data_IF_324687950304
#
_entry.id   IF_324687950304
#
_cell.length_a   1.000
_cell.length_b   1.000
_cell.length_c   1.000
_cell.angle_alpha   90.00
_cell.angle_beta   90.00
_cell.angle_gamma   90.00
#
_symmetry.space_group_name_H-M   'P 1'
#
loop_
_entity.id
_entity.type
_entity.pdbx_description
1 polymer ?
#
# COMPACT_ATOMS: atom_id res chain seq x y z
N UNK A 1 5.23 -54.88 14.17
CA UNK A 1 5.12 -53.92 12.92
C UNK A 1 3.43 -53.54 13.57
N UNK A 2 2.83 -53.98 14.04
CA UNK A 2 1.08 -53.88 14.83
C UNK A 2 0.98 -52.84 15.54
N UNK A 3 2.43 -52.53 16.12
CA UNK A 3 2.02 -51.41 17.25
C UNK A 3 2.44 -50.02 16.78
N UNK A 4 3.85 -50.22 16.06
CA UNK A 4 4.25 -48.72 15.27
C UNK A 4 2.59 -48.27 14.17
N UNK A 5 2.37 -49.29 13.12
CA UNK A 5 1.25 -49.33 12.69
C UNK A 5 0.04 -47.97 13.53
N UNK A 6 -0.29 -49.34 14.40
CA UNK A 6 -1.65 -48.44 15.63
C UNK A 6 -1.23 -47.23 15.67
N UNK A 7 0.41 -47.03 16.51
CA UNK A 7 0.38 -45.56 16.67
C UNK A 7 1.04 -44.75 14.96
N UNK A 8 0.85 -44.97 14.51
CA UNK A 8 1.22 -43.73 12.87
C UNK A 8 -0.17 -43.81 12.37
N UNK A 9 -1.34 -44.61 13.02
CA UNK A 9 -2.09 -44.28 12.71
C UNK A 9 -2.94 -43.09 13.42
N UNK A 10 -2.69 -43.53 15.08
CA UNK A 10 -3.15 -42.16 16.06
C UNK A 10 -2.62 -40.88 15.75
N UNK A 11 -1.75 -41.07 15.68
CA UNK A 11 -0.50 -39.47 15.31
C UNK A 11 -1.03 -38.98 14.18
N UNK A 12 -1.46 -39.65 12.65
CA UNK A 12 -2.21 -39.11 11.23
C UNK A 12 -3.49 -38.76 12.16
N UNK A 13 -4.39 -39.23 13.12
CA UNK A 13 -5.28 -38.49 13.18
C UNK A 13 -5.81 -38.00 14.34
N UNK A 14 -4.20 -38.02 15.16
CA UNK A 14 -4.04 -36.69 15.63
C UNK A 14 -3.99 -35.20 15.18
N UNK A 15 -3.30 -35.22 13.95
CA UNK A 15 -2.61 -34.12 13.08
C UNK A 15 -3.55 -33.54 12.14
N UNK A 16 -4.44 -34.59 11.99
CA UNK A 16 -5.50 -34.14 11.12
C UNK A 16 -6.58 -33.67 12.06
N UNK A 17 -7.11 -33.84 13.68
CA UNK A 17 -7.80 -33.65 14.37
C UNK A 17 -7.30 -32.37 14.80
N UNK A 18 -6.03 -32.17 15.25
CA UNK A 18 -5.13 -30.70 15.04
C UNK A 18 -5.72 -29.25 14.14
N UNK A 19 -5.14 -30.02 12.48
CA UNK A 19 -5.27 -29.41 11.51
C UNK A 19 -7.01 -28.59 11.54
N UNK A 20 -7.61 -29.44 11.67
CA UNK A 20 -9.20 -29.38 11.52
C UNK A 20 -9.68 -28.21 12.50
N UNK A 21 -9.33 -28.39 13.74
CA UNK A 21 -9.26 -27.47 14.97
C UNK A 21 -8.69 -26.04 14.63
N UNK A 22 -7.41 -25.80 14.18
CA UNK A 22 -6.66 -24.66 13.54
C UNK A 22 -7.39 -24.54 12.53
N UNK A 23 -7.78 -24.90 11.60
CA UNK A 23 -8.77 -24.26 10.43
C UNK A 23 -9.93 -23.67 11.43
N UNK A 24 -10.60 -24.10 11.87
CA UNK A 24 -11.91 -23.81 12.57
C UNK A 24 -11.48 -22.70 13.18
N UNK A 25 -10.48 -22.81 14.44
CA UNK A 25 -10.31 -21.06 15.01
C UNK A 25 -9.44 -19.95 14.08
N UNK A 26 -9.04 -20.24 13.23
CA UNK A 26 -8.45 -19.55 11.96
C UNK A 26 -10.02 -18.82 11.36
N UNK A 27 -10.72 -19.68 10.98
CA UNK A 27 -11.41 -19.15 10.44
C UNK A 27 -12.76 -18.30 11.79
N UNK A 28 -12.96 -18.88 12.76
CA UNK A 28 -13.91 -18.15 14.04
C UNK A 28 -13.22 -17.11 14.03
N UNK A 29 -11.94 -16.47 14.39
CA UNK A 29 -11.24 -15.72 14.57
C UNK A 29 -11.25 -14.09 13.35
N UNK A 30 -11.25 -14.96 12.37
CA UNK A 30 -11.03 -14.35 10.97
C UNK A 30 -12.68 -13.83 10.58
N UNK A 31 -13.73 -14.53 11.08
CA UNK A 31 -15.09 -14.33 10.87
C UNK A 31 -15.75 -13.07 11.56
N UNK A 32 -14.97 -12.90 12.87
CA UNK A 32 -15.38 -12.31 13.83
C UNK A 32 -14.34 -10.81 14.24
N UNK A 33 -13.64 -10.73 12.86
CA UNK A 33 -13.10 -8.96 12.23
C UNK A 33 -13.98 -9.10 11.31
N UNK A 34 -15.29 -9.76 10.90
CA UNK A 34 -15.54 -9.07 10.02
C UNK A 34 -16.80 -7.48 10.32
N UNK A 35 -17.18 -6.07 10.05
CA UNK A 35 -17.92 -5.46 10.25
C UNK A 35 -19.09 -6.00 10.28
N UNK A 36 -20.49 -5.39 10.90
CA UNK A 36 -21.72 -5.91 10.93
C UNK A 36 -22.13 -4.57 9.75
N UNK A 37 -22.39 -4.62 8.58
CA UNK A 37 -22.58 -3.96 7.88
C UNK A 37 -24.18 -3.26 7.91
N UNK A 38 -24.67 -4.02 8.29
CA UNK A 38 -26.24 -3.43 8.63
C UNK A 38 -26.58 -2.52 9.34
N UNK A 39 -25.51 -2.47 10.45
CA UNK A 39 -25.26 -1.35 11.77
C UNK A 39 -25.92 -0.22 11.41
N UNK A 40 -26.58 0.72 12.35
CA UNK A 40 -27.23 1.85 12.40
C UNK A 40 -26.22 2.12 13.60
N UNK A 41 -25.12 2.91 13.62
CA UNK A 41 -24.36 3.82 14.26
C UNK A 41 -24.48 5.23 14.59
N UNK A 42 -24.31 5.69 15.92
CA UNK A 42 -24.56 6.66 16.26
C UNK A 42 -22.74 7.40 16.47
N UNK A 43 -22.72 8.08 15.68
CA UNK A 43 -21.45 8.10 15.72
C UNK A 43 -21.21 9.85 15.78
N UNK A 44 -19.95 10.64 16.42
CA UNK A 44 -19.85 12.29 16.51
C UNK A 44 -18.94 12.10 15.12
N UNK A 45 -18.85 13.62 14.53
CA UNK A 45 -18.41 13.93 13.14
C UNK A 45 -19.32 14.68 12.11
N UNK A 46 -20.06 13.32 11.69
CA UNK A 46 -21.06 13.82 10.50
C UNK A 46 -22.24 14.87 10.95
N UNK A 47 -22.16 15.45 10.47
CA UNK A 47 -23.27 17.23 10.33
C UNK A 47 -24.75 16.69 9.87
N UNK A 48 -24.72 15.07 9.24
CA UNK A 48 -26.09 14.37 8.93
C UNK A 48 -26.26 12.98 8.68
N UNK A 49 -27.12 12.36 8.42
CA UNK A 49 -26.59 10.99 8.08
C UNK A 49 -26.00 10.29 7.40
N UNK A 50 -25.31 9.59 6.66
CA UNK A 50 -24.82 9.20 5.86
C UNK A 50 -25.39 7.22 6.06
N UNK A 51 -25.65 7.18 4.48
CA UNK A 51 -26.39 5.61 4.45
C UNK A 51 -24.97 5.32 3.56
N UNK A 52 -24.28 4.17 4.02
CA UNK A 52 -23.26 3.55 3.28
C UNK A 52 -24.11 1.83 2.50
N UNK A 53 -24.30 1.93 1.35
CA UNK A 53 -25.41 1.26 0.69
C UNK A 53 -23.71 0.03 0.06
N UNK A 54 -23.81 -1.31 -0.26
CA UNK A 54 -22.64 -2.30 -0.84
C UNK A 54 -23.80 -2.98 -1.49
N UNK A 55 -22.79 -3.29 -3.04
CA UNK A 55 -23.29 -3.84 -4.06
C UNK A 55 -23.22 -6.00 -3.91
N UNK A 56 -23.49 -6.45 -4.63
CA UNK A 56 -23.32 -7.84 -4.84
C UNK A 56 -21.94 -7.89 -4.84
N UNK A 57 -20.71 -7.14 -5.19
CA UNK A 57 -19.22 -7.31 -4.76
C UNK A 57 -18.75 -6.99 -3.83
N UNK A 58 -19.44 -6.34 -2.87
CA UNK A 58 -19.04 -5.56 -1.58
C UNK A 58 -18.54 -3.79 -2.07
N UNK A 59 -19.09 -3.14 -3.09
CA UNK A 59 -18.49 -2.21 -3.64
C UNK A 59 -19.03 -1.12 -2.85
N UNK A 60 -18.37 -0.16 -1.48
CA UNK A 60 -19.68 0.62 -1.05
C UNK A 60 -19.73 2.02 -1.53
N UNK A 61 -21.18 2.23 -1.68
CA UNK A 61 -21.95 3.40 -2.44
C UNK A 61 -22.37 4.44 -0.90
N UNK A 62 -21.60 5.21 -1.18
CA UNK A 62 -21.75 6.31 -0.30
C UNK A 62 -22.71 7.28 -0.42
N UNK A 63 -23.91 7.43 0.75
CA UNK A 63 -24.75 8.55 -0.15
C UNK A 63 -24.76 9.47 1.11
N UNK A 64 -24.24 10.72 1.36
CA UNK A 64 -24.70 11.77 2.02
C UNK A 64 -24.76 12.76 1.65
N UNK A 65 -25.40 14.25 2.37
CA UNK A 65 -26.32 15.41 2.43
C UNK A 65 -24.91 15.98 1.80
N UNK A 66 -23.59 16.31 2.73
CA UNK A 66 -22.75 17.61 2.16
C UNK A 66 -21.42 16.89 2.13
N UNK A 67 -20.25 17.54 1.33
CA UNK A 67 -19.03 16.63 1.02
C UNK A 67 -18.37 17.12 1.99
N UNK A 68 -18.47 16.86 3.71
CA UNK A 68 -17.71 16.24 4.71
C UNK A 68 -18.45 15.08 5.29
N UNK A 69 -19.44 15.23 5.00
CA UNK A 69 -20.02 13.73 5.49
C UNK A 69 -19.74 12.67 4.82
N UNK A 70 -19.32 12.85 3.45
CA UNK A 70 -19.21 12.12 1.90
C UNK A 70 -17.88 11.76 2.06
N UNK A 71 -16.71 12.62 2.76
CA UNK A 71 -15.41 12.22 3.00
C UNK A 71 -15.27 11.27 4.12
N UNK A 72 -16.10 11.40 5.17
CA UNK A 72 -15.91 11.22 6.55
C UNK A 72 -16.76 9.59 6.31
N UNK A 73 -17.69 9.45 5.24
CA UNK A 73 -18.16 8.03 5.02
C UNK A 73 -17.09 7.27 4.49
N UNK A 74 -16.59 7.83 3.50
CA UNK A 74 -15.34 7.07 2.43
C UNK A 74 -14.10 6.71 3.60
N UNK A 75 -13.76 7.61 4.39
CA UNK A 75 -12.66 7.41 5.30
C UNK A 75 -13.18 5.93 6.42
N UNK A 76 -14.84 6.04 6.51
CA UNK A 76 -14.97 5.01 7.44
C UNK A 76 -15.59 3.65 6.78
N UNK A 77 -15.67 3.90 5.88
CA UNK A 77 -16.05 2.44 4.39
C UNK A 77 -14.18 2.17 4.40
N UNK A 78 -13.15 2.58 4.05
CA UNK A 78 -11.86 2.30 4.29
C UNK A 78 -11.35 1.54 4.87
N UNK A 79 -11.47 2.29 6.07
CA UNK A 79 -11.26 1.57 7.57
C UNK A 79 -11.93 0.52 8.08
N UNK A 80 -13.13 0.10 7.70
CA UNK A 80 -13.85 -1.36 7.43
C UNK A 80 -13.12 -2.43 6.95
N UNK A 81 -12.88 -1.96 5.42
CA UNK A 81 -12.58 -2.76 5.02
C UNK A 81 -11.26 -3.14 4.34
N UNK A 82 -10.59 -2.20 4.81
CA UNK A 82 -9.15 -2.24 4.34
C UNK A 82 -7.89 -1.67 5.55
N UNK A 83 -8.45 -1.71 6.62
CA UNK A 83 -7.83 -1.56 7.84
C UNK A 83 -6.25 -2.15 7.61
N UNK A 84 -6.06 -3.08 7.56
CA UNK A 84 -4.66 -3.86 7.34
C UNK A 84 -3.88 -3.00 6.41
N UNK A 85 -4.05 -2.78 5.20
CA UNK A 85 -3.55 -2.03 4.25
C UNK A 85 -3.34 -0.73 4.65
N UNK A 86 -4.30 0.10 5.21
CA UNK A 86 -3.83 1.10 5.69
C UNK A 86 -2.47 1.16 6.08
N UNK A 87 -2.84 0.65 7.56
CA UNK A 87 -1.74 0.23 8.76
C UNK A 87 -0.49 0.23 7.72
N UNK A 88 -0.39 -0.98 7.41
CA UNK A 88 1.30 -1.55 6.62
C UNK A 88 1.65 -0.15 5.91
N UNK A 89 0.45 0.36 4.97
CA UNK A 89 1.07 1.22 3.59
C UNK A 89 1.28 2.77 4.62
N UNK A 90 0.58 3.25 5.59
CA UNK A 90 1.42 3.84 6.74
C UNK A 90 2.44 3.87 7.08
N UNK A 91 2.99 2.56 7.62
CA UNK A 91 4.29 2.45 7.76
C UNK A 91 5.16 2.11 7.55
N UNK A 92 4.98 1.63 6.08
CA UNK A 92 6.06 1.82 4.62
C UNK A 92 6.16 2.77 4.62
N UNK A 93 4.84 4.04 4.43
CA UNK A 93 6.09 5.51 4.62
C UNK A 93 6.47 6.28 5.31
N UNK A 94 6.06 5.65 6.79
CA UNK A 94 7.20 6.17 7.70
C UNK A 94 8.17 5.77 7.71
N UNK A 95 8.22 4.49 7.33
CA UNK A 95 9.87 3.84 7.52
C UNK A 95 9.77 2.82 8.95
N UNK A 96 8.38 2.63 9.37
CA UNK A 96 8.32 2.03 10.32
C UNK A 96 7.69 0.45 10.49
N UNK A 97 8.11 0.02 8.98
CA UNK A 97 7.29 -1.51 8.73
C UNK A 97 7.98 -2.60 9.67
N UNK A 98 9.39 -2.27 10.16
CA UNK A 98 10.33 -3.72 10.48
C UNK A 98 9.84 -3.81 12.54
N UNK A 99 8.65 -2.26 12.83
CA UNK A 99 7.86 -2.85 14.06
C UNK A 99 6.75 -3.95 13.94
N UNK A 100 6.50 -4.13 12.75
CA UNK A 100 5.64 -5.37 12.37
C UNK A 100 6.49 -6.60 11.77
N UNK A 101 7.23 -6.66 11.05
CA UNK A 101 7.69 -7.71 10.09
C UNK A 101 8.89 -8.11 10.86
N UNK A 102 9.92 -7.26 11.57
CA UNK A 102 11.14 -7.19 12.20
C UNK A 102 12.44 -7.12 11.64
N UNK A 103 13.52 -7.81 11.74
CA UNK A 103 14.37 -7.72 10.47
C UNK A 103 14.85 -7.38 9.21
N UNK A 104 13.43 -8.65 8.74
CA UNK A 104 13.56 -8.58 7.44
C UNK A 104 13.18 -6.83 6.50
N UNK A 105 12.48 -6.34 7.19
CA UNK A 105 11.84 -4.69 6.37
C UNK A 105 12.99 -3.52 6.98
N UNK A 106 14.07 -3.96 7.72
CA UNK A 106 15.11 -2.69 8.18
C UNK A 106 15.32 -2.08 6.82
N UNK A 107 15.89 -2.95 5.83
CA UNK A 107 16.12 -2.33 5.00
C UNK A 107 15.04 -1.01 4.48
N UNK A 108 14.01 -2.01 3.99
CA UNK A 108 13.05 -1.08 3.31
C UNK A 108 12.75 -0.14 4.43
N UNK A 109 12.67 0.04 5.33
CA UNK A 109 12.44 1.53 6.46
C UNK A 109 13.71 2.36 6.54
N UNK A 110 15.04 2.00 6.14
CA UNK A 110 16.42 2.87 6.26
C UNK A 110 15.89 3.44 4.49
N UNK A 111 15.38 2.87 3.55
CA UNK A 111 15.67 3.64 2.48
C UNK A 111 14.05 4.63 2.70
N UNK A 112 13.18 4.13 3.16
CA UNK A 112 11.86 5.23 3.29
C UNK A 112 12.43 6.13 3.89
N UNK A 113 13.04 6.42 4.91
CA UNK A 113 13.30 7.35 6.09
C UNK A 113 14.35 8.26 5.18
N UNK A 114 14.77 7.85 3.82
CA UNK A 114 16.32 8.53 2.90
C UNK A 114 15.31 9.24 2.04
N UNK A 115 13.91 8.86 1.71
CA UNK A 115 13.49 9.41 0.58
C UNK A 115 12.34 10.43 1.93
N UNK A 116 12.02 10.45 2.72
CA UNK A 116 11.52 11.01 3.65
C UNK A 116 10.37 11.76 3.27
N UNK A 117 9.32 10.60 2.83
CA UNK A 117 8.15 11.08 2.41
C UNK A 117 6.96 11.54 3.17
N UNK A 118 7.56 10.78 4.14
CA UNK A 118 6.30 11.02 5.37
C UNK A 118 6.49 12.33 6.48
N UNK A 119 8.05 12.99 6.57
CA UNK A 119 7.90 13.83 6.97
C UNK A 119 7.58 15.32 5.47
N UNK A 120 7.68 14.90 4.28
CA UNK A 120 7.39 15.76 3.51
C UNK A 120 5.87 16.32 3.48
N UNK A 121 4.91 14.83 3.97
CA UNK A 121 3.58 14.50 3.52
C UNK A 121 3.36 15.73 4.94
N UNK A 122 3.86 15.83 6.29
CA UNK A 122 3.07 16.79 6.94
C UNK A 122 3.42 18.12 6.65
N UNK A 123 4.97 18.90 5.68
CA UNK A 123 4.40 19.84 5.31
C UNK A 123 3.76 20.25 4.12
N UNK A 124 3.42 19.14 3.56
CA UNK A 124 1.94 19.23 2.05
C UNK A 124 0.86 19.68 3.26
N UNK A 125 0.49 19.19 4.13
CA UNK A 125 -0.63 19.74 4.59
C UNK A 125 -0.91 20.94 4.42
N UNK A 126 -0.25 21.71 5.10
CA UNK A 126 -0.15 23.57 5.17
C UNK A 126 -0.10 24.12 3.97
N UNK A 127 0.42 23.12 2.61
CA UNK A 127 0.30 23.59 1.68
C UNK A 127 -0.88 23.53 0.86
N UNK A 128 -2.07 22.72 1.36
CA UNK A 128 -3.32 22.51 0.79
C UNK A 128 -4.35 23.87 0.64
N UNK A 129 -5.14 23.71 -0.05
CA UNK A 129 -6.41 24.90 -0.09
C UNK A 129 -7.05 24.43 1.35
N UNK A 130 -8.49 24.98 1.55
CA UNK A 130 -9.14 25.25 2.90
C UNK A 130 -10.01 23.95 2.63
N UNK A 131 -10.59 23.54 1.18
CA UNK A 131 -11.60 22.64 1.09
C UNK A 131 -10.72 21.27 0.80
N UNK A 132 -9.11 21.00 0.36
CA UNK A 132 -8.66 19.93 0.77
C UNK A 132 -8.57 19.46 1.74
N UNK A 133 -7.99 20.20 2.91
CA UNK A 133 -7.55 20.51 4.00
C UNK A 133 -8.93 19.84 4.94
N UNK A 134 -10.21 20.70 4.80
CA UNK A 134 -11.52 19.87 5.25
C UNK A 134 -11.93 18.77 4.81
N UNK A 135 -10.86 18.31 3.55
CA UNK A 135 -11.60 16.86 2.66
C UNK A 135 -10.62 15.74 3.50
N UNK A 136 -9.59 16.23 3.34
CA UNK A 136 -8.69 15.06 4.39
C UNK A 136 -9.01 15.61 5.88
N UNK A 137 -9.20 16.35 6.93
CA UNK A 137 -10.00 16.02 8.04
C UNK A 137 -11.33 15.23 8.05
N UNK A 138 -12.02 15.72 7.45
CA UNK A 138 -13.41 14.80 6.97
C UNK A 138 -13.08 13.04 7.13
N UNK A 139 -12.13 12.62 5.99
CA UNK A 139 -11.71 12.03 6.02
C UNK A 139 -11.25 10.55 7.06
N UNK A 140 -9.80 11.51 7.41
CA UNK A 140 -9.14 11.47 8.75
C UNK A 140 -10.32 10.76 10.34
N UNK A 141 -11.52 11.72 10.50
CA UNK A 141 -12.38 11.67 11.38
C UNK A 141 -12.70 10.30 10.85
N UNK A 142 -13.74 10.04 9.68
CA UNK A 142 -14.41 9.04 9.29
C UNK A 142 -13.52 7.36 9.59
N UNK A 143 -12.29 7.57 9.24
CA UNK A 143 -10.91 6.24 9.69
C UNK A 143 -11.32 6.33 10.78
N UNK A 144 -10.95 7.59 11.51
CA UNK A 144 -10.68 7.42 13.37
C UNK A 144 -12.02 6.79 13.90
N UNK A 145 -13.13 7.05 13.27
CA UNK A 145 -14.70 6.85 13.98
C UNK A 145 -14.70 5.37 14.22
N UNK A 146 -14.22 4.69 13.23
CA UNK A 146 -14.13 3.37 13.00
C UNK A 146 -13.11 1.97 14.10
N UNK A 147 -11.66 3.06 13.95
CA UNK A 147 -11.52 2.98 14.82
C UNK A 147 -11.20 2.64 16.31
N UNK A 148 -11.86 3.80 17.07
CA UNK A 148 -13.10 3.99 18.05
C UNK A 148 -14.26 2.85 18.17
N UNK A 149 -14.80 2.32 17.10
CA UNK A 149 -15.80 1.41 16.90
C UNK A 149 -15.19 0.46 17.23
N UNK A 150 -13.95 -0.11 16.46
CA UNK A 150 -13.24 -1.52 16.72
C UNK A 150 -12.68 -1.45 18.36
N UNK A 151 -12.91 -0.99 19.25
CA UNK A 151 -12.18 -0.58 20.41
C UNK A 151 -12.96 -0.39 21.89
N UNK A 152 -14.08 0.08 21.07
CA UNK A 152 -15.22 0.02 21.93
C UNK A 152 -16.51 -1.46 22.24
N UNK A 153 -16.00 -1.65 20.81
CA UNK A 153 -17.20 -2.97 20.21
C UNK A 153 -16.21 -4.67 20.80
N UNK A 154 -16.97 -5.69 20.28
CA UNK A 154 -16.51 -6.65 20.58
C UNK A 154 -16.47 -7.12 19.52
N UNK A 155 -15.84 -6.59 17.98
CA UNK A 155 -15.74 -7.04 16.89
C UNK A 155 -14.28 -7.58 16.72
N UNK A 156 -13.77 -7.89 17.73
CA UNK A 156 -12.72 -8.62 17.41
C UNK A 156 -11.15 -7.75 17.23
N UNK A 157 -10.41 -8.08 16.56
CA UNK A 157 -9.62 -6.77 16.09
C UNK A 157 -9.20 -5.74 15.17
N UNK A 158 -10.99 -5.86 14.06
CA UNK A 158 -10.94 -5.05 13.24
C UNK A 158 -10.24 -5.69 11.51
N UNK A 159 -9.06 -6.44 11.85
CA UNK A 159 -8.68 -7.22 11.17
C UNK A 159 -7.81 -8.54 11.45
N UNK A 160 -8.14 -9.17 10.56
CA UNK A 160 -7.81 -10.57 10.93
C UNK A 160 -6.00 -10.95 11.41
N UNK A 161 -4.81 -10.24 10.46
CA UNK A 161 -3.90 -10.54 10.63
C UNK A 161 -3.73 -9.27 12.01
N UNK A 162 -4.40 -8.88 12.51
CA UNK A 162 -3.91 -7.81 13.83
C UNK A 162 -3.99 -8.89 15.27
N UNK A 163 -4.61 -10.18 14.82
CA UNK A 163 -4.62 -10.86 15.96
C UNK A 163 -3.16 -11.83 16.21
N UNK A 164 -2.44 -11.66 14.59
CA UNK A 164 -0.71 -11.79 14.61
C UNK A 164 0.02 -10.81 15.10
N UNK A 165 -0.28 -10.02 14.47
CA UNK A 165 0.72 -8.51 14.71
C UNK A 165 0.37 -7.26 15.28
N UNK A 166 0.12 -7.66 16.36
CA UNK A 166 -1.09 -6.82 17.58
C UNK A 166 -0.25 -5.25 17.71
N UNK A 167 -0.64 -4.51 17.13
CA UNK A 167 -0.31 -3.18 16.88
C UNK A 167 -1.03 -2.05 17.52
N UNK A 168 -0.66 -1.15 17.85
CA UNK A 168 -1.04 -0.33 18.67
C UNK A 168 -1.69 0.97 17.67
N UNK A 169 -3.27 1.39 17.21
CA UNK A 169 -3.26 2.50 16.23
C UNK A 169 -3.18 3.84 16.61
N UNK A 170 -1.75 4.47 16.01
CA UNK A 170 -2.57 6.10 16.29
C UNK A 170 -3.38 6.80 15.24
N UNK A 171 -4.28 7.62 16.04
CA UNK A 171 -5.29 8.45 14.94
C UNK A 171 -4.33 8.58 13.68
N UNK A 172 -5.56 8.42 12.82
CA UNK A 172 -5.49 8.84 11.06
C UNK A 172 -5.27 9.98 11.00
N UNK A 173 -4.66 10.90 10.62
CA UNK A 173 -4.50 12.42 10.31
C UNK A 173 -4.27 12.77 8.96
N UNK A 174 -4.65 13.71 8.38
CA UNK A 174 -4.57 14.75 7.07
C UNK A 174 -3.34 14.16 6.35
N UNK A 175 -2.10 14.28 6.69
CA UNK A 175 -0.61 13.29 6.34
C UNK A 175 -0.47 12.06 5.98
N UNK A 176 -1.24 11.75 6.77
CA UNK A 176 -0.93 10.12 6.30
C UNK A 176 -1.95 9.55 4.70
N UNK A 177 -3.02 10.52 4.43
CA UNK A 177 -3.47 10.08 3.33
C UNK A 177 -2.57 10.86 2.11
N UNK A 178 -2.02 11.86 2.77
CA UNK A 178 -0.55 12.49 1.61
C UNK A 178 0.54 11.33 1.36
N UNK A 179 1.03 11.20 3.22
CA UNK A 179 2.17 9.97 2.88
C UNK A 179 1.84 8.68 2.02
N UNK A 180 0.50 8.31 1.90
CA UNK A 180 -0.32 7.14 0.81
C UNK A 180 -0.26 7.10 -0.32
N UNK A 181 -0.63 8.73 -0.81
CA UNK A 181 -0.38 9.41 -2.01
C UNK A 181 1.05 9.42 -2.72
N UNK A 182 1.87 9.97 -1.91
CA UNK A 182 3.15 10.04 -2.19
C UNK A 182 4.05 8.67 -2.15
N UNK A 183 3.62 7.47 -1.57
CA UNK A 183 3.87 6.22 -1.50
C UNK A 183 3.38 5.21 -2.55
N UNK A 184 2.22 5.67 -3.39
CA UNK A 184 2.04 5.15 -4.13
C UNK A 184 2.60 5.87 -5.92
N UNK A 185 2.92 7.10 -5.91
CA UNK A 185 3.60 7.77 -6.77
C UNK A 185 5.31 6.86 -6.86
N UNK A 186 5.64 6.59 -5.25
CA UNK A 186 6.63 6.27 -6.12
C UNK A 186 6.97 4.74 -5.86
N UNK A 187 5.61 3.90 -5.93
CA UNK A 187 5.54 2.64 -6.40
C UNK A 187 5.13 2.64 -7.86
N UNK A 188 4.53 4.38 -8.29
CA UNK A 188 4.55 4.09 -9.74
C UNK A 188 5.56 4.33 -10.48
N UNK A 189 6.94 4.60 -9.86
CA UNK A 189 8.37 5.33 -10.16
C UNK A 189 9.02 3.73 -10.65
N UNK A 190 9.52 3.48 -11.87
CA UNK A 190 10.63 2.79 -12.25
C UNK A 190 12.05 3.36 -12.38
N UNK A 191 12.29 4.51 -12.60
CA UNK A 191 13.28 5.29 -13.25
C UNK A 191 14.53 4.76 -12.33
N UNK A 192 14.57 5.28 -11.15
CA UNK A 192 15.66 4.76 -10.39
C UNK A 192 15.91 3.74 -10.58
N UNK A 193 15.54 2.48 -10.81
CA UNK A 193 16.31 1.46 -10.86
C UNK A 193 16.70 1.08 -12.30
N UNK A 194 16.31 1.69 -13.38
CA UNK A 194 16.29 1.42 -14.56
C UNK A 194 18.22 2.30 -14.46
N UNK A 195 18.24 3.67 -14.13
CA UNK A 195 19.28 4.62 -13.93
C UNK A 195 20.53 3.69 -13.30
N UNK A 196 20.22 3.11 -11.71
CA UNK A 196 21.20 2.27 -11.28
C UNK A 196 21.73 1.28 -12.64
N UNK A 197 20.94 0.44 -12.54
CA UNK A 197 21.24 -0.22 -13.89
C UNK A 197 21.54 0.31 -15.14
N UNK A 198 21.66 1.23 -15.73
CA UNK A 198 22.33 1.54 -16.76
C UNK A 198 23.33 2.17 -16.53
N UNK A 199 23.87 2.54 -15.13
CA UNK A 199 24.85 3.54 -14.50
C UNK A 199 26.13 2.44 -14.24
N UNK A 200 25.19 0.69 -13.80
CA UNK A 200 26.47 -0.11 -13.30
C UNK A 200 26.51 -1.18 -14.49
N UNK A 201 25.91 -0.83 -15.72
CA UNK A 201 26.21 -1.56 -17.22
C UNK A 201 27.19 -0.68 -17.88
N UNK A 202 27.49 0.57 -17.63
CA UNK A 202 28.37 1.43 -18.08
C UNK A 202 29.70 1.10 -17.84
N UNK A 203 29.43 1.47 -16.01
CA UNK A 203 31.26 1.22 -15.78
C UNK A 203 31.92 -0.47 -15.75
N UNK A 204 30.61 -1.49 -15.90
CA UNK A 204 31.19 -3.12 -16.38
C UNK A 204 31.32 -2.77 -17.80
N UNK A 205 31.09 -2.92 -18.90
CA UNK A 205 31.15 -2.76 -20.38
C UNK A 205 32.77 -2.08 -20.66
N UNK A 206 33.23 -2.51 -21.38
CA UNK A 206 34.78 -1.97 -21.73
C UNK A 206 34.67 -1.04 -23.06
N UNK A 207 33.15 -1.15 -23.80
CA UNK A 207 33.01 -0.83 -24.80
C UNK A 207 31.73 -0.01 -24.72
N UNK A 208 31.56 1.21 -24.96
CA UNK A 208 30.47 1.91 -24.34
C UNK A 208 29.09 1.87 -25.16
N UNK A 209 29.38 1.65 -26.64
CA UNK A 209 28.44 0.93 -27.21
C UNK A 209 27.62 0.07 -27.65
N UNK A 210 27.79 -0.82 -26.82
CA UNK A 210 27.55 -1.89 -26.51
C UNK A 210 26.55 -1.57 -25.47
N UNK A 211 26.19 -0.32 -24.52
CA UNK A 211 25.59 -0.36 -23.65
C UNK A 211 24.17 -0.10 -24.64
N UNK A 212 23.77 0.41 -25.70
CA UNK A 212 23.11 0.72 -26.15
C UNK A 212 22.43 -0.57 -27.22
N UNK A 213 23.41 -1.42 -27.05
CA UNK A 213 22.49 -2.95 -27.75
C UNK A 213 21.76 -3.29 -26.57
N UNK A 214 22.51 -3.36 -25.41
CA UNK A 214 21.92 -4.27 -24.30
C UNK A 214 20.61 -2.84 -23.26
N UNK A 215 20.98 -1.99 -23.31
CA UNK A 215 19.52 -0.82 -22.76
C UNK A 215 19.36 0.00 -23.90
N UNK A 216 18.53 0.13 -25.05
CA UNK A 216 18.84 0.62 -26.14
C UNK A 216 17.84 2.25 -25.22
N UNK A 217 18.61 3.49 -25.74
CA UNK A 217 17.60 4.92 -25.50
C UNK A 217 16.36 4.42 -26.55
N UNK A 218 15.20 5.21 -25.71
CA UNK A 218 13.78 5.17 -26.30
C UNK A 218 13.87 5.89 -27.52
N UNK A 219 13.13 5.79 -28.60
CA UNK A 219 12.88 5.67 -29.94
C UNK A 219 12.30 7.25 -30.11
N UNK A 220 12.55 8.19 -30.40
CA UNK A 220 12.36 9.90 -30.71
C UNK A 220 13.21 10.72 -30.05
N UNK A 221 12.73 11.76 -30.13
CA UNK A 221 13.35 13.17 -29.67
C UNK A 221 12.95 13.02 -27.90
N UNK A 222 13.86 13.30 -27.55
CA UNK A 222 13.47 13.25 -26.07
C UNK A 222 13.15 15.07 -25.73
N UNK A 223 11.59 14.41 -24.95
CA UNK A 223 10.74 15.42 -24.60
C UNK A 223 11.92 16.63 -24.14
N UNK A 224 12.43 16.41 -23.26
CA UNK A 224 13.12 17.08 -22.19
C UNK A 224 14.23 16.48 -22.45
N UNK A 225 15.75 17.42 -22.59
CA UNK A 225 17.02 17.05 -22.22
C UNK A 225 17.29 17.41 -21.53
N UNK A 226 17.40 16.20 -20.57
CA UNK A 226 18.06 15.83 -18.64
C UNK A 226 19.85 16.20 -19.34
N UNK A 227 20.43 17.00 -18.11
CA UNK A 227 21.79 16.90 -18.19
C UNK A 227 22.17 15.42 -17.67
N UNK A 228 23.05 15.22 -18.43
CA UNK A 228 23.86 13.50 -18.02
C UNK A 228 24.10 13.38 -16.70
N UNK A 229 23.28 12.97 -15.93
CA UNK A 229 23.66 12.73 -14.43
C UNK A 229 24.79 12.73 -14.01
N UNK A 230 25.93 11.93 -14.53
CA UNK A 230 27.10 12.20 -13.91
C UNK A 230 27.93 13.52 -13.92
N UNK A 231 27.11 14.51 -14.65
CA UNK A 231 28.28 16.34 -14.84
C UNK A 231 27.47 16.13 -13.54
N UNK A 232 26.33 16.09 -12.91
CA UNK A 232 25.53 16.67 -11.41
C UNK A 232 26.36 16.71 -10.63
N UNK A 233 27.02 15.41 -10.73
CA UNK A 233 28.03 15.05 -9.11
C UNK A 233 29.62 14.32 -9.38
N UNK A 234 30.03 15.27 -9.71
CA UNK A 234 31.74 15.42 -10.44
C UNK A 234 32.65 14.52 -9.14
N UNK A 235 32.69 13.10 -9.53
CA UNK A 235 33.97 12.50 -8.51
C UNK A 235 33.38 11.71 -7.55
N UNK A 236 31.65 11.05 -7.76
CA UNK A 236 31.10 10.16 -7.76
C UNK A 236 32.18 8.76 -7.69
N UNK A 237 32.41 8.09 -6.83
CA UNK A 237 33.18 6.87 -6.74
C UNK A 237 31.98 5.70 -7.89
N UNK A 238 32.97 5.26 -8.97
CA UNK A 238 33.15 4.45 -9.92
C UNK A 238 32.19 2.75 -9.35
N UNK A 239 32.83 3.09 -7.89
CA UNK A 239 32.09 1.66 -7.50
C UNK A 239 31.72 1.88 -6.39
N UNK A 240 30.60 1.86 -6.03
CA UNK A 240 29.89 2.00 -4.55
C UNK A 240 29.33 -0.18 -4.80
N UNK A 241 29.83 -0.63 -4.03
CA UNK A 241 29.01 -1.61 -3.51
C UNK A 241 27.58 -1.23 -3.26
N UNK A 242 26.69 -1.00 -4.02
CA UNK A 242 25.32 -0.36 -3.75
C UNK A 242 24.67 -1.99 -3.31
N UNK A 243 24.03 -2.40 -2.25
CA UNK A 243 23.30 -3.20 -1.65
C UNK A 243 22.51 -2.75 -2.70
N UNK A 244 22.07 -4.09 -3.18
CA UNK A 244 20.39 -4.21 -4.01
C UNK A 244 19.38 -3.75 -3.21
N UNK A 245 18.14 -3.09 -4.30
CA UNK A 245 16.91 -2.32 -3.76
C UNK A 245 16.76 -3.78 -3.00
N UNK A 246 15.56 -3.10 -1.76
CA UNK A 246 15.44 -4.04 -0.90
C UNK A 246 14.44 -5.15 -1.38
N UNK A 247 15.25 -6.23 -1.68
CA UNK A 247 14.28 -7.72 -2.57
C UNK A 247 13.62 -8.22 -1.37
N UNK A 248 12.50 -7.50 -1.23
CA UNK A 248 11.84 -8.42 0.03
C UNK A 248 10.28 -7.93 -0.68
N UNK A 249 9.06 -9.11 -0.28
CA UNK A 249 7.95 -9.46 -0.84
C UNK A 249 7.56 -7.71 -0.53
N UNK A 250 7.49 -7.30 0.44
CA UNK A 250 7.09 -5.72 1.42
C UNK A 250 7.60 -4.66 0.56
N UNK A 251 8.65 -4.44 -0.34
CA UNK A 251 9.28 -3.53 -0.31
C UNK A 251 8.51 -2.65 -1.47
N UNK A 252 8.21 -1.45 -1.18
CA UNK A 252 7.70 -0.73 -2.36
C UNK A 252 7.93 -0.52 -3.55
N UNK A 253 9.47 -0.83 -3.63
CA UNK A 253 10.66 -0.43 -4.76
C UNK A 253 10.01 -1.27 -5.70
N UNK A 254 9.35 -1.58 -6.49
CA UNK A 254 8.66 -2.32 -7.92
C UNK A 254 10.31 -2.35 -8.91
N UNK A 255 10.18 -3.86 -8.97
CA UNK A 255 11.29 -4.48 -9.83
C UNK A 255 10.82 -3.63 -11.27
N UNK A 256 12.17 -3.78 -12.31
CA UNK A 256 12.24 -3.75 -13.32
C UNK A 256 10.67 -4.22 -14.11
N UNK A 257 9.77 -3.33 -14.83
CA UNK A 257 8.66 -3.92 -15.25
C UNK A 257 7.84 -4.40 -14.97
N UNK A 258 7.96 -3.96 -13.66
CA UNK A 258 6.36 -4.57 -12.80
C UNK A 258 6.53 -2.66 -12.10
N UNK A 259 7.31 -1.65 -12.58
CA UNK A 259 6.71 -0.19 -11.96
C UNK A 259 5.88 0.45 -13.46
N UNK A 260 4.91 1.57 -12.82
CA UNK A 260 3.88 1.86 -13.63
C UNK A 260 2.59 1.77 -13.48
N UNK A 261 2.16 2.61 -14.18
CA UNK A 261 0.39 2.02 -14.03
C UNK A 261 -0.16 1.18 -14.99
N UNK A 262 -1.46 0.34 -14.96
CA UNK A 262 -1.66 -0.72 -16.06
C UNK A 262 -2.50 0.29 -17.28
N UNK A 263 -3.01 1.55 -16.96
CA UNK A 263 -4.01 2.12 -17.78
C UNK A 263 -2.99 3.26 -18.63
N UNK A 264 -1.56 3.01 -18.88
CA UNK A 264 -0.98 4.03 -19.95
C UNK A 264 -1.25 4.16 -21.11
N UNK A 265 -2.39 3.62 -21.51
CA UNK A 265 -3.22 3.49 -22.96
C UNK A 265 -4.47 3.38 -22.88
N UNK A 266 -4.90 4.20 -23.79
CA UNK A 266 -6.72 4.23 -24.08
C UNK A 266 -6.72 3.80 -25.86
N UNK A 267 -7.58 3.05 -25.63
CA UNK A 267 -8.19 3.55 -27.51
C UNK A 267 -8.87 4.86 -27.33
N UNK A 268 -8.56 5.82 -28.41
CA UNK A 268 -9.28 6.49 -28.66
C UNK A 268 -10.95 6.22 -29.45
N UNK A 269 -11.57 7.18 -29.17
CA UNK A 269 -13.06 6.34 -29.42
C UNK A 269 -13.01 6.41 -31.42
N UNK A 270 -12.11 6.72 -31.92
CA UNK A 270 -12.21 6.61 -33.55
C UNK A 270 -11.63 4.99 -33.40
N UNK A 271 -11.24 4.49 -32.61
CA UNK A 271 -10.87 2.97 -32.48
C UNK A 271 -11.39 2.22 -32.05
N UNK A 272 -12.58 2.16 -31.21
CA UNK A 272 -13.53 1.23 -30.47
C UNK A 272 -14.81 1.17 -31.26
N UNK A 273 -15.77 0.26 -30.88
CA UNK A 273 -16.36 -0.73 -31.80
C UNK A 273 -17.77 0.22 -31.16
N UNK A 274 -17.82 0.44 -29.91
CA UNK A 274 -18.60 1.12 -29.27
C UNK A 274 -18.55 3.05 -29.38
N UNK A 275 -17.50 3.75 -30.41
CA UNK A 275 -17.51 4.90 -30.18
C UNK A 275 -17.04 5.57 -28.89
N UNK A 276 -16.94 5.40 -27.68
CA UNK A 276 -16.71 5.63 -26.63
C UNK A 276 -15.11 4.77 -26.29
N UNK A 277 -14.35 6.35 -25.39
CA UNK A 277 -12.91 5.58 -25.36
C UNK A 277 -12.73 4.52 -24.33
N UNK A 278 -11.98 3.56 -24.74
CA UNK A 278 -11.79 2.57 -23.57
C UNK A 278 -10.07 2.51 -23.13
N UNK A 279 -9.91 2.05 -21.72
CA UNK A 279 -8.90 1.82 -20.76
C UNK A 279 -8.53 0.95 -20.71
#
# INVERSE_FOLDING_TARGET
MILVFQWLVRLAAALIGLIVFGAFLAYYLASRSLPDYDATLELAGPNAPIEIVRDHANVPHILAKTDHDAYFGLGFAHAQDRLWQMIVLRRTAQGRLSELFGRSTIETDTYMRRFDIYRLALSSVDAQDAQTIAALEAYSEGVNAQFQQINRGSSGRGAPELFVFNTPFAPWRPADSLAILKLMALQSSGHLADEVLRARMSLALPDSDRLNDILPDSPGVGVASLPEYASLVPGAPKYIATNTTPNHPLSPFKARGFSGASNAWAAAASRSATGGTLL
#
